data_IF_542024383771
#
_entry.id   IF_542024383771
#
_cell.length_a   1.000
_cell.length_b   1.000
_cell.length_c   1.000
_cell.angle_alpha   90.00
_cell.angle_beta   90.00
_cell.angle_gamma   90.00
#
_symmetry.space_group_name_H-M   'P 1'
#
loop_
_entity.id
_entity.type
_entity.pdbx_description
1 polymer ?
#
# COMPACT_ATOMS: atom_id res chain seq x y z
N UNK A 1 -11.46 -13.39 -104.80
CA UNK A 1 -10.27 -13.30 -103.91
C UNK A 1 -11.32 -13.17 -102.56
N UNK A 2 -12.03 -14.05 -101.89
CA UNK A 2 -13.31 -14.16 -101.29
C UNK A 2 -12.68 -15.66 -100.40
N UNK A 3 -12.10 -16.56 -100.26
CA UNK A 3 -11.65 -17.94 -99.50
C UNK A 3 -10.88 -17.60 -98.38
N UNK A 4 -9.66 -15.95 -98.24
CA UNK A 4 -8.84 -16.12 -97.09
C UNK A 4 -9.77 -15.46 -96.18
N UNK A 5 -10.23 -14.65 -96.09
CA UNK A 5 -10.80 -14.06 -95.43
C UNK A 5 -11.87 -14.65 -94.28
N UNK A 6 -12.69 -15.76 -94.86
CA UNK A 6 -13.21 -16.39 -93.76
C UNK A 6 -12.39 -17.49 -92.85
N UNK A 7 -11.46 -18.00 -93.55
CA UNK A 7 -10.14 -18.90 -92.74
C UNK A 7 -9.49 -18.11 -91.32
N UNK A 8 -9.19 -16.91 -91.95
CA UNK A 8 -8.96 -16.06 -90.76
C UNK A 8 -9.69 -15.61 -89.54
N UNK A 9 -11.17 -15.77 -89.88
CA UNK A 9 -12.08 -15.55 -88.88
C UNK A 9 -12.74 -16.90 -88.09
N UNK A 10 -12.64 -17.68 -88.78
CA UNK A 10 -12.38 -18.84 -88.07
C UNK A 10 -11.58 -19.02 -87.41
N UNK A 11 -10.39 -18.66 -87.19
CA UNK A 11 -9.20 -19.13 -86.53
C UNK A 11 -8.97 -18.22 -85.28
N UNK A 12 -9.35 -16.96 -85.50
CA UNK A 12 -9.28 -16.03 -84.44
C UNK A 12 -10.72 -16.36 -83.20
N UNK A 13 -11.61 -17.13 -83.46
CA UNK A 13 -12.96 -17.57 -83.19
C UNK A 13 -12.21 -19.01 -82.16
N UNK A 14 -11.42 -20.07 -83.32
CA UNK A 14 -10.60 -20.67 -82.38
C UNK A 14 -9.84 -20.19 -81.21
N UNK A 15 -9.41 -19.34 -81.58
CA UNK A 15 -8.56 -19.06 -80.60
C UNK A 15 -8.49 -18.32 -79.24
N UNK A 16 -10.09 -17.35 -79.32
CA UNK A 16 -11.27 -17.06 -78.67
C UNK A 16 -11.67 -17.96 -77.91
N UNK A 17 -11.96 -19.08 -78.49
CA UNK A 17 -12.70 -20.50 -77.24
C UNK A 17 -11.62 -21.05 -76.23
N UNK A 18 -10.41 -21.15 -77.21
CA UNK A 18 -9.09 -21.93 -76.58
C UNK A 18 -8.66 -20.76 -75.24
N UNK A 19 -8.93 -19.19 -75.26
CA UNK A 19 -8.51 -18.66 -74.41
C UNK A 19 -9.65 -18.41 -73.37
N UNK A 20 -11.10 -18.30 -73.61
CA UNK A 20 -12.18 -18.86 -72.95
C UNK A 20 -12.03 -20.06 -72.04
N UNK A 21 -11.51 -20.92 -72.56
CA UNK A 21 -11.58 -22.38 -72.45
C UNK A 21 -10.09 -22.45 -70.81
N UNK A 22 -9.30 -21.54 -71.54
CA UNK A 22 -7.92 -21.74 -70.26
C UNK A 22 -8.26 -20.52 -68.68
N UNK A 23 -8.96 -19.60 -69.35
CA UNK A 23 -9.78 -18.85 -68.53
C UNK A 23 -10.61 -19.48 -67.32
N UNK A 24 -11.46 -20.05 -68.13
CA UNK A 24 -12.50 -20.99 -67.36
C UNK A 24 -11.76 -22.32 -66.73
N UNK A 25 -10.74 -22.87 -66.88
CA UNK A 25 -10.09 -23.73 -66.09
C UNK A 25 -9.15 -23.00 -65.00
N UNK A 26 -8.91 -22.27 -65.48
CA UNK A 26 -7.70 -21.32 -64.87
C UNK A 26 -8.54 -20.71 -63.41
N UNK A 27 -10.03 -20.62 -63.91
CA UNK A 27 -10.90 -19.65 -62.94
C UNK A 27 -11.62 -21.10 -61.81
N UNK A 28 -11.66 -22.32 -62.67
CA UNK A 28 -12.05 -23.69 -62.23
C UNK A 28 -10.83 -24.00 -60.78
N UNK A 29 -9.68 -23.60 -61.44
CA UNK A 29 -8.67 -24.15 -60.51
C UNK A 29 -8.31 -23.26 -59.60
N UNK A 30 -8.56 -21.83 -59.83
CA UNK A 30 -8.42 -21.06 -58.27
C UNK A 30 -9.70 -21.07 -57.53
N UNK A 31 -10.61 -21.36 -58.00
CA UNK A 31 -12.01 -21.57 -57.03
C UNK A 31 -12.27 -22.61 -56.61
N UNK A 32 -11.57 -23.98 -57.15
CA UNK A 32 -11.45 -25.21 -56.50
C UNK A 32 -10.66 -25.54 -55.57
N UNK A 33 -9.36 -24.62 -55.52
CA UNK A 33 -8.26 -25.26 -54.83
C UNK A 33 -8.64 -25.38 -52.80
N UNK A 34 -8.09 -26.38 -52.53
CA UNK A 34 -8.71 -26.56 -50.97
C UNK A 34 -7.79 -25.22 -50.60
N UNK A 35 -8.80 -24.86 -49.34
CA UNK A 35 -8.15 -24.14 -48.46
C UNK A 35 -6.92 -24.39 -48.31
N UNK A 36 -5.64 -23.33 -48.01
CA UNK A 36 -4.84 -24.11 -46.90
C UNK A 36 -4.59 -23.75 -45.65
N UNK A 37 -4.65 -24.18 -44.69
CA UNK A 37 -4.87 -24.81 -43.25
C UNK A 37 -3.52 -24.91 -43.06
N UNK A 38 -2.96 -24.41 -41.20
CA UNK A 38 -2.05 -24.90 -40.44
C UNK A 38 -2.60 -25.95 -39.97
N UNK A 39 -1.36 -27.23 -39.81
CA UNK A 39 -1.73 -28.10 -38.79
C UNK A 39 -0.70 -28.63 -37.54
N UNK A 40 -1.16 -28.83 -36.09
CA UNK A 40 -0.55 -28.93 -35.52
C UNK A 40 -0.24 -30.34 -34.76
N UNK A 41 0.34 -31.05 -34.48
CA UNK A 41 -0.03 -32.38 -33.47
C UNK A 41 -0.11 -32.08 -32.02
N UNK A 42 -1.41 -32.62 -31.54
CA UNK A 42 -1.46 -32.86 -29.81
C UNK A 42 -0.39 -33.15 -29.05
N UNK A 43 0.12 -32.44 -28.58
CA UNK A 43 1.12 -33.48 -27.82
C UNK A 43 1.00 -32.50 -26.22
N UNK A 44 2.08 -33.21 -25.41
CA UNK A 44 2.02 -33.07 -24.13
C UNK A 44 2.72 -32.04 -23.80
N UNK A 45 2.36 -30.52 -23.16
CA UNK A 45 3.70 -29.80 -22.58
C UNK A 45 2.74 -29.40 -21.22
N UNK A 46 3.87 -28.35 -20.67
CA UNK A 46 3.63 -27.99 -19.80
C UNK A 46 2.92 -26.32 -19.24
N UNK A 47 1.64 -26.34 -18.92
CA UNK A 47 1.08 -24.93 -19.23
C UNK A 47 1.23 -24.12 -17.95
N UNK A 48 1.01 -22.80 -17.93
CA UNK A 48 0.58 -21.91 -17.04
C UNK A 48 -0.34 -20.94 -17.39
N UNK A 49 -1.45 -21.19 -17.13
CA UNK A 49 -2.32 -20.15 -16.64
C UNK A 49 -2.04 -18.53 -15.90
N UNK A 50 -1.81 -17.64 -16.56
CA UNK A 50 -1.62 -16.55 -16.40
C UNK A 50 -2.77 -15.22 -16.30
N UNK A 51 -3.25 -14.43 -15.60
CA UNK A 51 -3.65 -13.18 -15.32
C UNK A 51 -2.39 -12.00 -15.33
N UNK A 52 -2.58 -11.44 -16.22
CA UNK A 52 -2.30 -10.03 -16.30
C UNK A 52 -3.14 -8.79 -15.60
N UNK A 53 -2.13 -7.95 -14.95
CA UNK A 53 -2.32 -6.72 -14.46
C UNK A 53 -1.26 -5.96 -14.91
N UNK A 54 -2.12 -4.32 -14.86
CA UNK A 54 -1.59 -2.87 -15.00
C UNK A 54 -0.98 -2.83 -13.47
N UNK A 55 0.01 -2.45 -13.04
CA UNK A 55 1.01 -2.35 -11.86
C UNK A 55 1.18 -0.90 -11.62
N UNK A 56 1.25 -0.55 -10.47
CA UNK A 56 2.24 0.98 -9.31
C UNK A 56 3.17 0.05 -8.32
N UNK A 57 4.16 0.65 -8.51
CA UNK A 57 5.10 0.30 -7.49
C UNK A 57 4.89 1.50 -6.08
N UNK A 58 4.41 0.97 -5.32
CA UNK A 58 4.01 1.30 -3.96
C UNK A 58 4.67 1.19 -2.91
N UNK A 59 4.63 2.28 -1.96
CA UNK A 59 5.15 1.69 -0.19
C UNK A 59 3.70 0.64 0.18
N UNK A 60 4.19 0.02 0.66
CA UNK A 60 3.30 -0.72 1.86
C UNK A 60 2.35 0.21 2.95
N UNK A 61 3.77 0.97 3.44
CA UNK A 61 3.23 2.00 4.88
C UNK A 61 3.50 3.91 3.91
N UNK A 62 2.67 4.42 4.01
CA UNK A 62 3.52 6.03 3.63
C UNK A 62 2.34 6.57 4.81
N UNK A 63 3.28 7.59 5.89
CA UNK A 63 2.57 7.87 6.77
C UNK A 63 2.65 9.72 6.63
N UNK A 64 1.77 10.10 6.80
CA UNK A 64 1.67 11.79 6.73
C UNK A 64 1.96 12.25 7.93
N UNK A 65 3.47 13.12 7.68
CA UNK A 65 3.93 13.65 9.12
C UNK A 65 3.10 15.09 9.07
N UNK A 66 2.90 15.03 10.13
CA UNK A 66 1.78 16.61 10.46
C UNK A 66 2.45 16.86 12.17
N UNK A 67 1.94 18.30 11.97
CA UNK A 67 1.49 19.00 13.34
C UNK A 67 0.61 18.88 13.89
N UNK A 68 1.24 18.78 15.99
CA UNK A 68 -0.27 18.40 16.69
C UNK A 68 -0.90 20.07 17.02
N UNK A 69 0.13 20.98 16.40
CA UNK A 69 -0.54 22.45 16.84
C UNK A 69 -0.52 23.35 15.50
N UNK A 70 -1.53 24.22 15.71
CA UNK A 70 -1.59 25.12 14.31
C UNK A 70 -0.33 26.15 14.79
N UNK A 71 0.47 26.59 13.78
CA UNK A 71 1.53 27.77 13.80
C UNK A 71 2.46 27.58 12.45
N UNK A 72 3.22 28.84 11.74
CA UNK A 72 3.32 29.30 10.87
C UNK A 72 4.98 27.99 10.83
N UNK A 73 4.83 27.30 9.33
CA UNK A 73 6.40 26.67 8.76
C UNK A 73 7.73 28.07 9.44
N UNK A 74 8.21 28.02 9.89
CA UNK A 74 9.32 28.70 10.11
C UNK A 74 10.44 28.25 9.03
N UNK A 75 11.04 26.85 9.14
CA UNK A 75 12.11 26.39 8.96
C UNK A 75 11.63 24.97 8.16
N UNK A 76 12.46 24.18 7.26
CA UNK A 76 12.00 22.67 6.85
C UNK A 76 13.96 22.64 6.73
N UNK A 77 13.95 21.84 7.32
CA UNK A 77 15.00 20.85 7.47
C UNK A 77 16.06 19.63 6.33
N UNK A 78 14.90 19.50 5.31
CA UNK A 78 14.44 17.95 4.51
C UNK A 78 13.90 18.21 3.66
N UNK A 79 14.01 17.57 2.46
CA UNK A 79 13.34 18.04 1.60
C UNK A 79 12.91 16.41 0.57
N UNK A 80 12.51 16.37 -0.54
CA UNK A 80 11.77 15.36 -1.11
C UNK A 80 12.97 14.64 -1.45
N UNK A 81 12.67 13.47 -1.58
CA UNK A 81 14.03 12.06 -2.42
C UNK A 81 14.94 11.68 -0.63
N UNK A 82 14.70 12.51 0.24
CA UNK A 82 15.89 13.07 1.30
C UNK A 82 15.57 11.13 1.95
N UNK A 83 16.06 10.65 2.31
CA UNK A 83 16.25 9.78 3.80
C UNK A 83 16.29 10.24 5.08
N UNK A 84 15.56 10.07 5.62
CA UNK A 84 15.05 10.35 7.17
C UNK A 84 15.44 9.35 8.16
N UNK A 85 15.97 9.69 9.45
CA UNK A 85 16.09 8.62 10.52
C UNK A 85 14.96 9.00 11.48
N UNK A 86 14.23 7.87 12.52
CA UNK A 86 13.47 7.79 13.22
C UNK A 86 14.04 9.50 14.26
N UNK A 87 13.18 9.89 14.92
CA UNK A 87 13.40 11.06 15.87
C UNK A 87 14.33 12.33 15.28
N UNK A 88 14.63 12.21 13.50
CA UNK A 88 15.12 13.13 13.12
C UNK A 88 14.41 14.77 12.99
N UNK A 89 14.79 15.63 12.89
CA UNK A 89 14.18 17.29 12.68
C UNK A 89 13.66 17.53 11.40
N UNK A 90 12.32 17.52 11.12
CA UNK A 90 12.37 17.61 9.69
C UNK A 90 11.61 18.93 9.75
N UNK A 91 10.93 19.50 10.33
CA UNK A 91 10.22 21.18 10.38
C UNK A 91 10.46 21.87 11.64
N UNK A 92 10.69 23.22 11.55
CA UNK A 92 10.32 23.81 12.57
C UNK A 92 8.53 25.22 12.60
N UNK A 93 8.46 25.10 13.04
CA UNK A 93 7.18 26.14 13.22
C UNK A 93 7.57 27.20 14.65
N UNK A 94 7.22 28.27 13.94
CA UNK A 94 7.42 29.51 14.56
C UNK A 94 6.69 29.10 16.32
N UNK A 95 7.68 29.69 17.38
CA UNK A 95 7.11 29.40 18.81
C UNK A 95 7.94 30.20 19.31
N UNK A 96 7.35 31.72 19.23
CA UNK A 96 7.83 33.19 20.18
C UNK A 96 7.14 33.01 21.16
N UNK A 97 5.98 33.10 20.51
CA UNK A 97 4.79 33.12 21.38
C UNK A 97 4.41 31.93 22.74
N UNK A 98 4.72 30.72 22.41
CA UNK A 98 5.25 29.53 23.07
C UNK A 98 5.89 29.61 23.89
N UNK A 99 7.76 30.15 23.65
CA UNK A 99 8.34 30.82 24.45
C UNK A 99 7.94 31.50 25.78
N UNK A 100 7.44 32.58 25.16
CA UNK A 100 7.37 33.72 26.22
C UNK A 100 6.14 32.92 27.25
N UNK A 101 4.74 31.96 26.80
CA UNK A 101 4.20 31.38 27.52
C UNK A 101 4.80 30.52 28.67
N UNK A 102 6.26 29.79 28.32
CA UNK A 102 7.21 28.94 28.56
C UNK A 102 7.63 29.59 30.20
N UNK A 103 8.06 30.82 29.70
CA UNK A 103 9.24 31.49 30.28
C UNK A 103 8.45 32.27 31.43
N UNK A 104 6.94 32.39 31.26
CA UNK A 104 5.75 33.07 32.12
C UNK A 104 5.65 31.87 33.50
N UNK A 105 4.82 30.93 32.74
CA UNK A 105 5.08 29.66 33.60
C UNK A 105 6.27 29.51 34.70
N UNK A 106 7.45 29.40 34.15
CA UNK A 106 8.36 29.28 34.71
C UNK A 106 8.96 30.45 35.90
N UNK A 107 8.60 31.33 35.33
CA UNK A 107 8.28 32.30 36.58
C UNK A 107 7.24 32.29 37.38
N UNK A 108 6.58 31.97 37.21
CA UNK A 108 4.74 31.08 38.41
C UNK A 108 5.85 30.22 39.46
N UNK A 109 5.96 29.33 38.82
CA UNK A 109 6.79 27.91 39.74
C UNK A 109 8.06 28.88 40.15
N UNK A 110 8.65 29.39 39.93
CA UNK A 110 9.93 30.41 41.22
C UNK A 110 8.53 31.10 42.09
N UNK A 111 7.72 31.67 41.64
CA UNK A 111 6.89 32.45 43.28
C UNK A 111 6.81 31.41 43.96
N UNK A 112 5.73 30.38 43.14
CA UNK A 112 5.55 29.53 44.46
C UNK A 112 6.76 28.56 45.31
N UNK A 113 7.19 28.32 44.76
CA UNK A 113 9.17 27.99 45.20
C UNK A 113 9.06 28.47 46.39
N UNK A 114 9.15 29.91 45.84
CA UNK A 114 9.75 30.92 46.60
C UNK A 114 8.79 31.16 47.97
N UNK A 115 7.30 31.15 47.67
CA UNK A 115 6.22 31.53 48.37
C UNK A 115 6.37 29.63 49.93
N UNK A 116 6.32 28.67 49.02
CA UNK A 116 7.11 27.55 49.72
C UNK A 116 8.47 27.87 50.75
N UNK A 117 9.40 28.55 50.54
CA UNK A 117 10.33 29.01 51.39
C UNK A 117 9.82 29.72 52.59
N UNK A 118 9.40 30.35 52.39
CA UNK A 118 8.43 31.30 53.25
C UNK A 118 7.62 30.67 54.59
N UNK A 119 6.79 30.24 54.20
CA UNK A 119 5.74 29.09 54.92
C UNK A 119 6.95 27.73 55.40
N UNK A 120 7.67 27.02 55.21
CA UNK A 120 8.89 26.32 55.93
C UNK A 120 9.69 27.46 56.62
N UNK A 121 9.94 28.65 56.52
CA UNK A 121 11.04 29.70 57.25
C UNK A 121 9.38 29.58 59.01
N UNK A 122 8.40 29.90 58.68
CA UNK A 122 7.25 30.42 59.46
C UNK A 122 6.88 28.82 60.49
N UNK A 123 6.88 27.51 59.91
CA UNK A 123 6.90 26.34 60.57
C UNK A 123 7.98 26.18 61.32
N UNK A 124 9.79 26.76 61.08
CA UNK A 124 10.61 26.55 61.61
C UNK A 124 10.53 27.40 63.31
N UNK A 125 10.10 28.93 62.68
CA UNK A 125 9.62 29.63 63.67
C UNK A 125 8.91 29.09 64.78
N UNK A 126 7.32 28.98 64.44
CA UNK A 126 6.61 27.97 65.01
C UNK A 126 7.16 27.25 66.29
N UNK A 127 8.10 26.07 65.60
CA UNK A 127 8.94 25.19 66.10
C UNK A 127 9.33 25.47 67.25
N UNK A 128 10.11 26.35 67.08
CA UNK A 128 11.12 27.03 67.92
C UNK A 128 9.99 27.50 69.27
N UNK A 129 9.41 28.10 69.08
CA UNK A 129 8.12 29.28 69.85
C UNK A 129 7.13 27.92 70.77
N UNK A 130 7.08 26.44 70.11
CA UNK A 130 6.45 25.40 71.09
C UNK A 130 7.53 24.70 71.60
N UNK A 131 8.88 24.90 71.48
CA UNK A 131 9.69 24.16 72.14
C UNK A 131 10.23 25.02 73.53
N UNK A 132 9.93 25.98 73.39
CA UNK A 132 9.76 27.29 74.60
C UNK A 132 8.97 27.09 75.47
N UNK A 133 7.50 27.12 74.77
CA UNK A 133 6.27 27.00 75.56
C UNK A 133 5.97 25.50 75.93
N UNK A 134 6.81 24.11 75.81
CA UNK A 134 6.98 23.10 76.33
C UNK A 134 7.34 22.96 77.47
N UNK A 135 8.87 23.53 77.43
CA UNK A 135 9.62 23.54 78.43
C UNK A 135 9.48 24.61 79.43
N UNK A 136 8.52 25.49 79.43
CA UNK A 136 7.69 26.24 80.45
C UNK A 136 6.88 25.78 81.10
N UNK A 137 6.25 24.93 80.18
CA UNK A 137 4.24 24.54 80.60
C UNK A 137 5.09 23.38 81.86
N UNK A 138 6.00 22.50 81.53
CA UNK A 138 7.13 20.99 82.31
C UNK A 138 6.87 21.93 83.18
N UNK A 139 8.05 23.22 82.95
CA UNK A 139 8.88 23.91 84.30
C UNK A 139 7.26 24.39 85.40
N UNK A 140 6.77 25.12 85.29
CA UNK A 140 5.13 25.58 85.69
C UNK A 140 4.40 24.29 86.47
N UNK A 141 4.39 23.00 85.84
CA UNK A 141 3.42 22.33 86.06
C UNK A 141 4.45 21.37 87.33
N UNK A 142 5.72 21.54 87.23
CA UNK A 142 6.18 20.79 88.08
C UNK A 142 6.51 21.68 89.62
N UNK A 143 6.58 23.06 89.03
CA UNK A 143 6.24 23.92 90.26
C UNK A 143 5.00 24.18 91.05
N UNK A 144 3.87 23.79 90.34
CA UNK A 144 2.92 23.51 91.02
C UNK A 144 2.39 22.14 91.66
N UNK A 145 3.04 21.30 91.19
CA UNK A 145 3.00 20.11 92.36
C UNK A 145 3.83 19.98 93.49
N UNK A 146 4.44 21.16 93.14
CA UNK A 146 5.83 21.43 94.98
C UNK A 146 4.39 22.29 95.81
N UNK A 147 3.54 23.31 95.21
CA UNK A 147 2.45 24.12 95.68
C UNK A 147 3.87 25.55 95.85
N UNK A 148 4.45 25.58 94.62
CA UNK A 148 5.98 27.14 94.44
C UNK A 148 5.11 28.03 93.56
N UNK A 149 3.71 27.36 92.72
CA UNK A 149 3.30 28.76 92.24
C UNK A 149 1.87 28.08 91.92
N UNK A 150 0.69 28.88 91.70
CA UNK A 150 -0.44 28.72 91.88
C UNK A 150 -0.91 27.70 90.90
N UNK A 151 -2.20 26.83 90.60
CA UNK A 151 -2.80 26.14 89.61
C UNK A 151 -3.32 26.96 88.49
N UNK A 152 -3.93 27.92 88.56
CA UNK A 152 -4.17 28.85 87.47
C UNK A 152 -2.44 29.73 86.35
N UNK A 153 -1.88 29.64 87.31
CA UNK A 153 -0.44 29.97 86.61
C UNK A 153 0.27 28.77 85.61
N UNK A 154 0.05 27.62 85.96
CA UNK A 154 0.74 26.44 85.86
C UNK A 154 -0.59 26.15 84.64
N UNK A 155 -1.86 26.22 84.71
CA UNK A 155 -2.77 26.41 83.23
C UNK A 155 -2.50 27.39 82.50
N UNK A 156 -1.83 28.36 82.29
CA UNK A 156 -1.87 29.30 81.65
C UNK A 156 -0.76 29.04 80.49
N UNK A 157 0.22 28.45 81.79
CA UNK A 157 1.41 28.02 80.61
C UNK A 157 1.31 26.70 79.87
N UNK A 158 0.42 25.99 80.35
CA UNK A 158 -0.50 24.89 79.69
C UNK A 158 -1.12 24.87 78.05
N UNK A 159 -2.07 26.15 78.60
CA UNK A 159 -2.54 26.65 77.31
C UNK A 159 -2.05 27.48 76.24
N UNK A 160 -0.89 28.35 76.75
CA UNK A 160 0.08 28.61 76.21
C UNK A 160 0.80 27.50 74.61
N UNK A 161 0.99 26.45 75.66
CA UNK A 161 1.82 25.51 75.36
C UNK A 161 0.81 24.94 73.95
N UNK A 162 -0.54 24.48 74.30
CA UNK A 162 -1.61 24.19 73.31
C UNK A 162 -1.67 25.08 72.21
N UNK A 163 -2.04 26.22 72.48
CA UNK A 163 -1.82 27.51 71.36
C UNK A 163 -0.41 27.32 70.29
N UNK A 164 0.26 27.41 71.17
CA UNK A 164 1.81 26.70 70.19
C UNK A 164 1.64 26.06 69.47
N UNK A 165 0.94 24.80 69.74
CA UNK A 165 0.70 23.51 69.19
C UNK A 165 0.07 23.62 68.00
N UNK A 166 -1.08 24.41 68.35
CA UNK A 166 -1.88 24.72 67.07
C UNK A 166 -1.32 25.32 66.30
N UNK A 167 -0.49 26.29 66.58
CA UNK A 167 0.09 27.48 65.38
C UNK A 167 1.21 26.16 64.71
N UNK A 168 2.28 25.47 64.98
CA UNK A 168 2.60 24.22 64.09
C UNK A 168 1.66 23.53 63.05
N UNK A 169 0.56 22.82 63.91
CA UNK A 169 -0.57 22.58 62.70
C UNK A 169 -0.97 23.48 61.90
N UNK A 170 -1.33 24.42 62.37
CA UNK A 170 -1.49 25.44 61.22
C UNK A 170 -0.70 25.97 60.03
N UNK A 171 1.03 25.82 60.69
CA UNK A 171 2.44 26.07 59.72
C UNK A 171 2.38 25.37 58.59
N UNK A 172 1.95 23.77 58.94
CA UNK A 172 2.16 22.74 58.41
C UNK A 172 1.37 22.55 57.36
N UNK A 173 -0.18 23.04 57.62
CA UNK A 173 -1.14 22.82 56.65
C UNK A 173 -0.56 23.98 55.78
N UNK A 174 -0.30 25.23 55.97
CA UNK A 174 0.22 26.28 54.99
C UNK A 174 1.30 25.64 53.84
N UNK A 175 2.07 25.18 54.63
CA UNK A 175 3.43 23.98 53.95
C UNK A 175 2.60 23.01 52.56
N UNK A 176 1.57 22.49 53.35
CA UNK A 176 0.63 21.22 52.20
C UNK A 176 0.58 22.12 51.36
N UNK A 177 -0.37 23.43 51.49
CA UNK A 177 -1.24 23.92 50.60
C UNK A 177 -0.19 24.26 49.65
N UNK A 178 0.90 25.16 50.04
CA UNK A 178 2.14 25.94 49.39
C UNK A 178 2.87 24.74 48.68
N UNK A 179 2.96 23.51 48.69
CA UNK A 179 3.57 22.30 48.15
C UNK A 179 2.35 21.96 46.83
N UNK A 180 1.08 22.09 47.51
CA UNK A 180 0.32 21.97 45.74
C UNK A 180 0.51 22.89 45.05
N UNK A 181 0.75 24.26 45.64
CA UNK A 181 -0.01 25.33 44.41
C UNK A 181 1.77 25.12 43.55
N UNK A 182 2.66 24.73 44.30
CA UNK A 182 4.34 24.93 43.37
C UNK A 182 3.97 23.50 42.96
N UNK A 183 3.11 22.10 43.07
CA UNK A 183 2.82 20.82 42.07
C UNK A 183 2.07 21.96 40.67
N UNK A 184 0.45 22.41 41.03
CA UNK A 184 -0.07 22.94 39.92
C UNK A 184 0.56 23.71 39.10
N UNK A 185 1.72 24.21 40.13
CA UNK A 185 2.63 25.21 38.61
C UNK A 185 3.73 24.74 38.03
N UNK A 186 4.49 23.57 38.54
CA UNK A 186 4.74 22.64 37.53
C UNK A 186 4.30 21.97 36.41
N UNK A 187 3.31 20.87 37.07
CA UNK A 187 2.56 20.67 35.64
C UNK A 187 1.91 21.58 34.38
N UNK A 188 1.55 23.11 35.16
CA UNK A 188 1.16 24.49 33.85
C UNK A 188 2.82 24.59 33.22
N UNK A 189 3.88 24.55 33.97
CA UNK A 189 4.87 24.34 33.10
C UNK A 189 5.67 23.55 31.96
N UNK A 190 5.22 21.92 32.55
CA UNK A 190 5.14 20.85 31.76
C UNK A 190 4.41 21.35 30.42
N UNK A 191 3.09 21.47 30.89
CA UNK A 191 2.18 21.71 29.26
C UNK A 191 2.69 22.75 28.71
N UNK A 192 3.56 23.80 29.10
CA UNK A 192 4.08 24.92 28.10
C UNK A 192 5.21 24.72 27.60
N UNK A 193 6.05 23.34 27.94
CA UNK A 193 7.16 22.98 27.77
C UNK A 193 7.11 22.01 26.47
N UNK A 194 5.97 20.77 26.61
CA UNK A 194 4.99 20.69 25.69
C UNK A 194 4.69 20.74 24.47
N UNK A 195 4.05 22.20 24.71
CA UNK A 195 3.58 23.11 23.13
C UNK A 195 5.04 23.42 22.65
N UNK A 196 5.85 23.87 23.07
CA UNK A 196 7.11 24.18 22.52
C UNK A 196 7.73 22.92 21.51
N UNK A 197 7.86 21.89 22.92
CA UNK A 197 8.16 20.56 21.97
C UNK A 197 7.44 20.04 20.78
N UNK A 198 6.00 20.43 20.95
CA UNK A 198 5.23 20.46 19.38
C UNK A 198 5.54 21.04 18.28
N UNK A 199 6.67 22.22 18.41
CA UNK A 199 6.96 23.40 17.54
C UNK A 199 7.80 22.32 16.38
N UNK A 200 8.60 21.73 17.33
CA UNK A 200 9.70 20.77 16.06
C UNK A 200 9.08 19.30 15.88
N UNK A 201 8.90 19.56 14.58
CA UNK A 201 8.32 18.05 13.84
C UNK A 201 9.50 17.18 13.38
N UNK A 202 9.52 16.01 13.93
CA UNK A 202 10.54 14.86 13.78
C UNK A 202 9.69 13.82 13.01
N UNK A 203 10.83 13.21 12.70
CA UNK A 203 10.31 11.79 11.81
C UNK A 203 9.35 11.08 12.52
N UNK A 204 8.61 10.02 12.63
CA UNK A 204 7.78 9.29 13.16
C UNK A 204 9.04 7.60 13.39
N UNK A 205 9.63 7.63 12.10
CA UNK A 205 9.89 6.15 11.20
C UNK A 205 11.36 6.50 10.80
N UNK A 206 12.13 5.51 10.42
CA UNK A 206 13.07 5.60 9.26
C UNK A 206 12.55 5.77 7.95
N UNK A 207 12.80 6.23 7.31
CA UNK A 207 12.12 6.09 5.69
C UNK A 207 12.46 7.46 4.67
N UNK A 208 11.86 7.74 3.35
CA UNK A 208 12.19 8.61 2.36
C UNK A 208 11.43 9.24 2.45
N UNK A 209 11.07 10.47 2.36
CA UNK A 209 10.12 11.60 2.20
C UNK A 209 9.97 11.83 0.86
N UNK A 210 8.49 10.82 0.42
CA UNK A 210 8.11 10.94 -1.26
C UNK A 210 7.10 12.30 -1.62
N UNK A 211 6.59 13.26 -0.73
CA UNK A 211 6.06 14.58 -0.46
C UNK A 211 6.10 15.46 0.24
N UNK A 212 6.56 16.63 0.12
CA UNK A 212 6.76 18.20 1.11
C UNK A 212 5.17 18.67 0.34
N UNK A 213 4.12 18.65 1.04
CA UNK A 213 2.87 19.39 1.15
C UNK A 213 2.76 20.73 1.23
N UNK A 214 3.80 21.14 2.38
CA UNK A 214 3.39 22.44 2.84
C UNK A 214 5.06 23.35 2.53
N UNK A 215 5.02 24.43 2.66
CA UNK A 215 6.14 25.74 2.38
C UNK A 215 6.84 26.19 3.27
N UNK A 216 8.01 26.93 3.45
CA UNK A 216 8.45 27.31 4.33
C UNK A 216 7.34 28.87 4.18
N UNK A 217 6.84 29.16 5.59
CA UNK A 217 5.54 30.70 5.52
C UNK A 217 4.41 29.79 5.74
N UNK A 218 4.03 28.81 5.35
CA UNK A 218 2.72 28.17 5.22
C UNK A 218 2.29 28.13 6.31
N UNK A 219 1.18 28.17 6.66
CA UNK A 219 0.28 27.79 7.89
C UNK A 219 -0.07 26.52 7.93
N UNK A 220 0.38 25.84 8.89
CA UNK A 220 -0.10 24.23 9.38
C UNK A 220 -1.48 23.99 10.44
N UNK A 221 -2.20 23.22 10.04
CA UNK A 221 -3.04 22.75 11.05
C UNK A 221 -3.30 21.14 11.73
N UNK A 222 -3.22 21.20 12.99
CA UNK A 222 -3.36 19.83 13.41
C UNK A 222 -3.95 18.63 12.56
N UNK A 223 -3.47 17.61 11.87
CA UNK A 223 -3.84 16.11 11.06
C UNK A 223 -3.38 17.19 9.33
N UNK A 224 -3.05 18.36 8.99
CA UNK A 224 -2.85 18.34 8.21
C UNK A 224 -1.20 17.88 7.35
N UNK A 225 -1.27 16.83 6.69
CA UNK A 225 0.28 16.13 6.44
C UNK A 225 1.34 17.95 5.89
N UNK A 226 2.60 17.41 6.64
CA UNK A 226 3.39 18.66 5.95
C UNK A 226 4.58 18.17 5.10
N UNK A 227 4.93 16.69 5.42
CA UNK A 227 5.48 15.81 4.63
C UNK A 227 4.75 14.33 4.67
N UNK A 228 4.95 13.75 3.08
CA UNK A 228 4.87 12.46 3.19
C UNK A 228 6.23 11.18 3.48
N UNK A 229 5.72 10.11 4.53
CA UNK A 229 7.36 9.48 4.19
C UNK A 229 7.04 8.07 4.22
N UNK A 230 7.43 7.56 3.63
CA UNK A 230 7.69 6.05 3.41
C UNK A 230 8.62 4.82 3.36
N UNK A 231 8.50 3.68 4.05
CA UNK A 231 9.62 2.93 4.15
C UNK A 231 9.84 2.27 2.83
N UNK A 232 11.00 2.65 2.64
CA UNK A 232 11.70 2.05 1.41
C UNK A 232 12.05 0.18 1.30
N UNK A 233 11.76 0.08 3.13
CA UNK A 233 12.27 -1.15 3.14
C UNK A 233 10.78 -2.36 2.81
N UNK A 234 9.95 -1.80 2.38
CA UNK A 234 8.42 -2.97 1.66
C UNK A 234 8.13 -2.16 0.98
N UNK A 235 7.92 -2.28 -0.26
CA UNK A 235 7.70 -2.20 -1.76
C UNK A 235 6.94 -3.26 -1.99
N UNK A 236 5.21 -3.06 -2.26
CA UNK A 236 4.40 -3.71 -3.13
C UNK A 236 4.41 -2.92 -4.76
N UNK A 237 3.47 -4.48 -5.30
CA UNK A 237 3.58 -3.61 -6.50
C UNK A 237 1.96 -4.31 -6.71
N UNK A 238 1.20 -2.58 -6.64
CA UNK A 238 -0.26 -2.51 -6.54
C UNK A 238 -0.85 -2.70 -7.95
N UNK A 239 -1.19 -4.05 -8.41
CA UNK A 239 -1.96 -4.36 -9.26
C UNK A 239 -3.37 -4.20 -10.07
N UNK A 240 -3.77 -3.62 -10.75
CA UNK A 240 -5.19 -3.64 -11.28
C UNK A 240 -5.28 -4.56 -11.95
N UNK A 241 -6.48 -5.89 -12.18
CA UNK A 241 -7.20 -6.83 -12.54
C UNK A 241 -8.01 -7.07 -13.00
N UNK A 242 -8.60 -7.16 -14.45
CA UNK A 242 -9.88 -7.07 -14.71
C UNK A 242 -11.21 -7.87 -13.74
N UNK A 243 -11.86 -7.62 -13.34
CA UNK A 243 -12.62 -8.82 -12.22
C UNK A 243 -12.97 -9.78 -13.23
N UNK A 244 -13.46 -9.86 -14.19
CA UNK A 244 -13.82 -11.06 -15.16
C UNK A 244 -12.82 -12.15 -15.37
N UNK A 245 -11.41 -11.90 -14.83
CA UNK A 245 -10.20 -12.67 -14.33
C UNK A 245 -9.71 -13.31 -13.47
N UNK A 246 -10.26 -12.67 -12.54
CA UNK A 246 -10.02 -12.69 -10.95
C UNK A 246 -9.87 -14.35 -10.46
N UNK A 247 -10.50 -15.30 -10.90
CA UNK A 247 -10.83 -16.78 -11.16
C UNK A 247 -9.38 -17.35 -10.93
N UNK A 248 -9.10 -18.07 -9.60
CA UNK A 248 -7.75 -18.52 -9.46
C UNK A 248 -7.21 -17.48 -8.78
N UNK A 249 -7.54 -16.35 -9.07
CA UNK A 249 -6.60 -15.35 -8.17
C UNK A 249 -6.27 -15.90 -6.45
N UNK A 250 -5.15 -15.96 -5.46
CA UNK A 250 -5.23 -16.58 -4.51
C UNK A 250 -3.73 -16.19 -3.57
N UNK A 251 -4.09 -15.32 -2.20
CA UNK A 251 -3.32 -14.87 -1.60
C UNK A 251 -1.57 -16.30 -1.54
N UNK A 252 -0.54 -15.62 -1.97
CA UNK A 252 -0.13 -17.11 -2.15
C UNK A 252 0.46 -17.63 -3.65
N UNK A 253 -0.37 -17.32 -4.73
CA UNK A 253 -0.47 -17.01 -5.81
C UNK A 253 1.11 -16.61 -6.62
N UNK A 254 1.95 -17.53 -7.27
CA UNK A 254 3.60 -16.61 -7.58
C UNK A 254 3.26 -15.61 -8.62
N UNK A 255 3.69 -14.64 -8.52
CA UNK A 255 3.74 -13.06 -9.70
C UNK A 255 4.81 -13.08 -10.05
N UNK A 256 4.91 -12.81 -11.14
CA UNK A 256 6.02 -12.01 -12.09
C UNK A 256 5.75 -10.50 -12.50
N UNK A 257 6.73 -9.43 -12.19
CA UNK A 257 6.76 -8.32 -12.14
C UNK A 257 7.88 -7.55 -13.35
N UNK A 258 7.28 -6.84 -14.53
CA UNK A 258 8.21 -6.13 -15.24
C UNK A 258 7.90 -4.81 -14.96
N UNK A 259 9.12 -3.97 -14.81
CA UNK A 259 8.59 -2.23 -14.55
C UNK A 259 9.00 -2.11 -15.74
N UNK A 260 8.76 -1.01 -16.03
CA UNK A 260 8.68 0.22 -17.31
C UNK A 260 9.83 0.32 -17.12
N UNK A 261 11.13 1.25 -16.47
CA UNK A 261 12.52 1.14 -16.23
C UNK A 261 13.22 0.01 -16.92
N UNK A 262 12.90 -1.39 -16.58
CA UNK A 262 13.98 -2.22 -16.98
C UNK A 262 12.66 -3.58 -17.75
N UNK A 263 12.51 -3.32 -19.39
CA UNK A 263 11.67 -4.21 -19.87
C UNK A 263 12.56 -5.67 -19.90
N UNK A 264 12.08 -6.19 -20.01
CA UNK A 264 12.76 -7.99 -19.78
C UNK A 264 13.46 -8.42 -18.95
N UNK A 265 13.46 -7.40 -17.84
CA UNK A 265 13.47 -8.07 -16.60
C UNK A 265 12.44 -8.52 -15.66
N UNK A 266 12.15 -10.20 -15.67
CA UNK A 266 11.46 -10.54 -14.84
C UNK A 266 11.83 -10.82 -13.08
N UNK A 267 10.82 -9.97 -12.20
CA UNK A 267 11.12 -9.53 -11.16
C UNK A 267 9.94 -10.72 -10.35
N UNK A 268 10.62 -12.10 -9.27
CA UNK A 268 9.55 -12.76 -8.60
C UNK A 268 9.08 -12.27 -7.50
N UNK A 269 8.02 -12.37 -7.16
CA UNK A 269 6.98 -11.86 -6.56
C UNK A 269 6.05 -12.71 -5.80
N UNK A 270 4.76 -12.68 -4.71
CA UNK A 270 3.99 -13.48 -4.60
C UNK A 270 3.00 -12.24 -4.16
N UNK A 271 1.42 -12.73 -4.78
CA UNK A 271 0.56 -11.98 -3.91
C UNK A 271 0.20 -12.38 -2.52
N UNK A 272 0.06 -10.97 -2.35
CA UNK A 272 0.46 -11.06 -0.48
C UNK A 272 -0.99 -10.29 0.17
N UNK A 273 -1.53 -9.71 -1.25
CA UNK A 273 -2.84 -9.35 -0.50
C UNK A 273 -4.19 -8.90 -2.17
N UNK A 274 -5.22 -9.43 -1.77
CA UNK A 274 -6.50 -9.78 -2.94
C UNK A 274 -7.27 -8.46 -2.13
N UNK A 275 -7.79 -7.32 -3.19
CA UNK A 275 -8.79 -6.40 -2.65
C UNK A 275 -10.29 -7.09 -2.78
N UNK A 276 -10.78 -6.51 -1.87
CA UNK A 276 -12.42 -6.91 -1.60
C UNK A 276 -13.28 -5.80 -2.38
N UNK A 277 -12.86 -4.84 -3.17
CA UNK A 277 -13.74 -3.96 -3.89
C UNK A 277 -13.04 -3.92 -4.78
N UNK A 278 -13.90 -3.54 -6.24
CA UNK A 278 -13.06 -3.62 -7.75
C UNK A 278 -13.70 -1.79 -7.87
N UNK A 279 -12.97 -1.15 -8.72
CA UNK A 279 -13.62 0.34 -8.94
C UNK A 279 -14.87 -0.32 -9.80
N UNK A 280 -15.84 0.60 -9.30
CA UNK A 280 -17.07 0.93 -10.25
C UNK A 280 -16.90 1.19 -11.65
N UNK A 281 -16.06 2.20 -12.32
CA UNK A 281 -15.59 2.81 -13.81
C UNK A 281 -14.58 1.97 -14.40
N UNK A 282 -13.62 1.17 -13.76
CA UNK A 282 -12.74 0.56 -14.49
C UNK A 282 -13.02 -1.36 -14.46
N UNK A 283 -13.72 -1.44 -13.73
CA UNK A 283 -14.41 -3.10 -13.26
C UNK A 283 -13.10 -3.70 -13.31
N UNK A 284 -11.99 -3.28 -12.18
CA UNK A 284 -10.87 -3.48 -11.92
C UNK A 284 -10.72 -3.68 -10.18
N UNK A 285 -9.93 -5.01 -9.66
CA UNK A 285 -9.61 -5.36 -8.58
C UNK A 285 -8.09 -4.76 -8.34
N UNK A 286 -7.99 -4.24 -7.11
CA UNK A 286 -6.70 -4.30 -6.78
C UNK A 286 -5.64 -5.59 -6.22
N UNK A 287 -4.84 -5.73 -6.55
CA UNK A 287 -4.33 -6.98 -6.36
C UNK A 287 -2.71 -6.65 -5.90
N UNK A 288 -2.29 -6.65 -4.50
CA UNK A 288 -1.18 -6.16 -3.88
C UNK A 288 0.07 -7.65 -4.26
N UNK A 289 0.78 -7.30 -5.03
CA UNK A 289 2.44 -8.43 -5.04
C UNK A 289 3.18 -7.91 -4.24
N UNK A 290 4.03 -8.56 -2.97
CA UNK A 290 4.96 -8.08 -2.33
C UNK A 290 6.31 -9.22 -3.65
N UNK A 291 7.45 -8.62 -3.58
CA UNK A 291 8.60 -8.78 -4.52
C UNK A 291 9.35 -9.73 -3.21
N UNK A 292 9.91 -11.16 -4.08
CA UNK A 292 10.84 -11.67 -3.31
C UNK A 292 12.37 -11.37 -2.73
N UNK A 293 12.45 -10.20 -3.54
CA UNK A 293 13.49 -9.06 -2.98
C UNK A 293 13.25 -8.11 -2.90
N UNK A 294 13.92 -7.23 -2.15
CA UNK A 294 13.70 -5.50 -1.87
C UNK A 294 14.39 -4.98 -3.33
N UNK A 295 13.54 -3.74 -4.01
CA UNK A 295 14.14 -3.11 -5.00
C UNK A 295 15.14 -2.67 -4.47
N UNK A 296 16.15 -2.41 -5.38
CA UNK A 296 17.62 -1.64 -4.83
C UNK A 296 17.38 0.17 -4.73
N UNK A 297 16.75 0.45 -6.19
CA UNK A 297 16.29 1.56 -6.83
C UNK A 297 15.13 1.65 -7.47
N UNK A 298 14.23 2.29 -7.08
CA UNK A 298 12.64 2.38 -7.52
C UNK A 298 12.17 3.90 -7.17
N UNK A 299 11.36 3.67 -7.95
CA UNK A 299 10.51 5.21 -7.88
C UNK A 299 9.13 4.75 -7.81
N UNK A 300 8.73 5.27 -6.75
CA UNK A 300 7.51 4.84 -6.01
C UNK A 300 5.97 5.59 -7.25
N UNK A 301 5.33 5.02 -7.69
CA UNK A 301 4.41 5.42 -8.69
C UNK A 301 4.96 5.14 -10.34
N UNK A 302 5.64 4.66 -10.30
CA UNK A 302 6.81 3.30 -11.92
C UNK A 302 5.38 2.25 -12.39
N UNK A 303 5.09 2.92 -13.30
CA UNK A 303 4.35 1.38 -13.96
C UNK A 303 5.27 0.03 -13.81
N UNK A 304 4.13 -0.76 -13.74
CA UNK A 304 4.69 -2.37 -13.87
C UNK A 304 3.88 -3.14 -14.73
N UNK A 305 3.88 -4.36 -15.23
CA UNK A 305 3.65 -5.11 -15.55
C UNK A 305 2.84 -6.29 -14.77
N UNK A 306 1.98 -7.08 -14.05
CA UNK A 306 2.16 -8.30 -13.21
C UNK A 306 1.20 -8.45 -14.12
N UNK A 307 2.18 -10.40 -13.83
CA UNK A 307 1.86 -11.64 -14.23
C UNK A 307 1.78 -12.43 -13.11
N UNK A 308 0.09 -12.85 -13.11
CA UNK A 308 -0.10 -13.63 -11.68
C UNK A 308 -0.43 -15.16 -12.22
N UNK A 309 0.13 -15.87 -11.63
CA UNK A 309 0.28 -17.25 -11.95
C UNK A 309 -1.19 -18.33 -11.18
N UNK A 310 -2.56 -18.53 -11.84
CA UNK A 310 -3.52 -19.10 -11.31
C UNK A 310 -3.44 -20.41 -11.40
N UNK A 311 -2.53 -21.12 -12.45
CA UNK A 311 -2.72 -22.48 -12.09
C UNK A 311 -1.41 -23.10 -12.96
N UNK A 312 -0.80 -24.22 -12.81
CA UNK A 312 0.30 -24.59 -13.74
C UNK A 312 -0.20 -26.06 -13.71
N UNK A 313 -0.06 -26.88 -14.64
CA UNK A 313 -0.16 -28.12 -14.79
C UNK A 313 0.98 -28.68 -15.87
N UNK A 314 1.46 -29.79 -15.42
CA UNK A 314 2.92 -30.74 -16.68
C UNK A 314 1.93 -31.52 -17.20
N UNK A 315 2.50 -32.06 -18.40
CA UNK A 315 2.35 -32.94 -19.13
C UNK A 315 1.35 -33.15 -19.55
N UNK A 316 0.17 -31.91 -19.93
CA UNK A 316 -1.16 -32.16 -20.57
C UNK A 316 -1.17 -31.92 -21.74
N UNK A 317 -2.16 -32.71 -22.24
CA UNK A 317 -2.04 -32.89 -23.86
C UNK A 317 -2.60 -30.91 -24.26
N UNK A 318 -1.89 -30.55 -25.11
CA UNK A 318 -2.42 -29.62 -25.60
C UNK A 318 -2.22 -29.30 -27.06
N UNK A 319 -3.10 -27.92 -27.48
CA UNK A 319 -3.27 -27.50 -29.19
C UNK A 319 -2.84 -26.21 -29.47
N UNK A 320 -2.56 -25.57 -30.42
CA UNK A 320 -2.95 -24.34 -30.34
C UNK A 320 -4.29 -23.84 -30.13
N UNK A 321 -4.11 -22.43 -29.13
CA UNK A 321 -5.18 -21.75 -28.96
C UNK A 321 -6.21 -21.23 -30.18
N UNK A 322 -5.81 -20.63 -31.11
CA UNK A 322 -6.11 -20.41 -32.36
C UNK A 322 -7.04 -21.74 -32.96
N UNK A 323 -6.53 -23.02 -32.64
CA UNK A 323 -7.15 -23.96 -33.23
C UNK A 323 -8.54 -24.59 -32.33
N UNK A 324 -8.67 -23.87 -31.35
CA UNK A 324 -9.95 -24.31 -30.49
C UNK A 324 -10.94 -23.50 -30.47
N UNK A 325 -11.98 -23.58 -31.54
CA UNK A 325 -13.43 -22.55 -32.33
C UNK A 325 -14.87 -22.92 -31.17
N UNK A 326 -15.89 -22.23 -31.27
CA UNK A 326 -16.92 -22.37 -30.32
C UNK A 326 -18.11 -22.67 -31.87
N UNK A 327 -18.66 -24.15 -31.74
CA UNK A 327 -19.71 -23.93 -32.71
C UNK A 327 -21.40 -24.51 -31.85
N UNK A 328 -21.98 -23.80 -32.38
CA UNK A 328 -23.29 -24.17 -31.50
C UNK A 328 -23.11 -24.02 -30.09
N UNK A 329 -22.29 -22.89 -29.69
CA UNK A 329 -22.05 -23.01 -28.18
C UNK A 329 -21.02 -23.64 -27.69
N UNK A 330 -20.33 -25.03 -27.91
CA UNK A 330 -19.83 -25.70 -27.66
C UNK A 330 -17.98 -25.39 -28.34
N UNK A 331 -17.13 -26.01 -27.46
CA UNK A 331 -16.06 -25.36 -27.94
C UNK A 331 -15.53 -26.50 -28.70
N UNK A 332 -14.51 -26.73 -30.09
CA UNK A 332 -14.27 -27.92 -30.61
C UNK A 332 -13.24 -27.89 -31.34
N UNK A 333 -12.29 -28.36 -32.30
CA UNK A 333 -11.21 -28.81 -32.84
C UNK A 333 -12.01 -29.26 -34.55
N UNK A 334 -10.89 -28.59 -35.51
CA UNK A 334 -11.19 -29.35 -36.94
C UNK A 334 -9.54 -30.09 -36.93
N UNK A 335 -10.09 -31.59 -36.70
CA UNK A 335 -9.03 -32.53 -36.65
C UNK A 335 -8.72 -32.72 -38.46
N UNK A 336 -7.73 -33.04 -38.52
CA UNK A 336 -7.13 -33.26 -39.72
C UNK A 336 -6.82 -34.48 -40.49
N UNK A 337 -7.17 -35.50 -41.24
CA UNK A 337 -6.84 -37.07 -40.97
C UNK A 337 -6.52 -37.37 -42.89
N UNK A 338 -6.35 -37.25 -43.41
CA UNK A 338 -5.86 -37.88 -44.48
C UNK A 338 -6.49 -36.33 -45.78
N UNK A 339 -6.29 -35.50 -45.45
CA UNK A 339 -6.32 -34.00 -46.07
C UNK A 339 -8.24 -33.53 -46.37
N UNK A 340 -8.55 -34.26 -45.21
CA UNK A 340 -9.91 -33.98 -44.98
C UNK A 340 -10.60 -33.44 -43.32
N UNK A 341 -11.51 -32.29 -43.36
CA UNK A 341 -11.49 -31.92 -42.03
C UNK A 341 -12.52 -33.07 -41.58
N UNK A 342 -12.88 -32.73 -40.16
CA UNK A 342 -14.13 -33.21 -39.15
C UNK A 342 -14.02 -32.52 -38.17
N UNK A 343 -15.17 -32.33 -38.22
CA UNK A 343 -15.03 -31.13 -36.61
C UNK A 343 -15.37 -31.85 -35.43
N UNK A 344 -14.97 -31.89 -34.08
CA UNK A 344 -14.88 -32.43 -33.06
C UNK A 344 -14.78 -31.86 -31.56
N UNK A 345 -16.22 -32.00 -31.12
CA UNK A 345 -16.36 -31.13 -29.66
C UNK A 345 -15.30 -31.63 -28.59
N UNK A 346 -14.93 -30.41 -28.00
CA UNK A 346 -13.62 -31.27 -26.95
C UNK A 346 -13.82 -30.39 -25.66
N UNK A 347 -13.10 -30.86 -24.53
CA UNK A 347 -13.47 -30.18 -23.03
C UNK A 347 -11.90 -29.20 -23.40
N UNK A 348 -11.76 -28.08 -22.67
CA UNK A 348 -10.86 -27.74 -22.73
C UNK A 348 -10.78 -27.61 -21.35
N UNK A 349 -9.14 -27.17 -20.82
CA UNK A 349 -8.74 -26.86 -19.32
C UNK A 349 -8.33 -25.48 -19.23
N UNK A 350 -7.07 -24.90 -18.76
CA UNK A 350 -6.43 -24.05 -18.94
C UNK A 350 -5.46 -23.34 -19.99
N UNK A 351 -5.73 -22.23 -20.60
CA UNK A 351 -4.73 -21.54 -21.22
C UNK A 351 -3.59 -21.05 -20.98
N UNK A 352 -2.65 -21.20 -21.68
CA UNK A 352 -1.55 -20.39 -21.94
C UNK A 352 -1.39 -19.30 -22.35
N UNK A 353 -1.47 -18.10 -21.80
CA UNK A 353 -1.31 -16.52 -22.36
C UNK A 353 -1.74 -16.52 -23.65
N UNK A 354 -2.61 -17.30 -24.23
CA UNK A 354 -3.12 -17.32 -25.65
C UNK A 354 -2.57 -18.19 -26.80
N UNK A 355 -1.63 -18.74 -26.28
CA UNK A 355 -0.56 -19.99 -27.28
C UNK A 355 -0.73 -20.95 -27.59
N UNK A 356 -0.98 -21.56 -25.84
CA UNK A 356 -1.66 -23.07 -26.69
C UNK A 356 -3.13 -23.36 -25.31
N UNK A 357 -4.29 -23.97 -25.69
CA UNK A 357 -5.10 -24.02 -24.55
C UNK A 357 -4.89 -26.10 -24.24
N UNK A 358 -5.24 -26.19 -23.21
CA UNK A 358 -5.25 -28.03 -23.02
C UNK A 358 -6.50 -28.29 -22.75
N UNK A 359 -6.68 -29.55 -23.36
CA UNK A 359 -7.48 -30.39 -23.89
C UNK A 359 -7.34 -31.32 -23.13
N UNK A 360 -8.69 -31.41 -21.78
CA UNK A 360 -9.42 -32.37 -21.09
C UNK A 360 -10.15 -33.52 -21.94
N UNK A 361 -10.75 -33.63 -22.61
CA UNK A 361 -11.12 -34.67 -23.84
C UNK A 361 -11.28 -34.25 -24.94
N UNK A 362 -11.41 -35.30 -26.11
CA UNK A 362 -12.13 -35.25 -27.34
C UNK A 362 -11.14 -35.33 -28.23
N UNK A 363 -9.52 -35.14 -27.90
CA UNK A 363 -8.60 -35.33 -28.39
C UNK A 363 -7.65 -36.32 -28.22
N UNK A 364 -6.89 -37.57 -28.77
CA UNK A 364 -5.76 -38.01 -28.71
C UNK A 364 -4.41 -37.37 -28.99
N UNK A 365 -3.58 -38.02 -28.27
CA UNK A 365 -1.89 -37.67 -27.96
C UNK A 365 -1.73 -38.00 -29.35
N UNK A 366 -0.83 -37.16 -30.58
CA UNK A 366 -0.45 -37.41 -31.91
C UNK A 366 -1.47 -37.01 -32.90
N UNK A 367 -2.81 -36.59 -32.91
CA UNK A 367 -3.70 -36.29 -33.44
C UNK A 367 -3.42 -35.22 -33.86
N UNK A 368 -3.94 -34.77 -35.77
CA UNK A 368 -3.54 -33.30 -35.88
C UNK A 368 -4.82 -32.94 -35.78
N UNK A 369 -4.31 -30.98 -35.67
CA UNK A 369 -5.64 -30.49 -35.40
C UNK A 369 -5.49 -29.31 -36.44
N UNK A 370 -6.35 -29.03 -37.07
CA UNK A 370 -6.21 -27.53 -38.48
C UNK A 370 -6.86 -26.33 -37.75
N UNK A 371 -6.00 -25.63 -37.86
CA UNK A 371 -6.60 -24.27 -37.88
C UNK A 371 -6.00 -23.35 -39.11
N UNK A 372 -6.83 -22.12 -39.36
CA UNK A 372 -6.80 -20.84 -40.04
C UNK A 372 -6.89 -19.57 -39.66
N UNK A 373 -7.29 -18.64 -40.34
CA UNK A 373 -7.74 -16.89 -39.85
C UNK A 373 -8.92 -17.61 -39.40
N UNK A 374 -9.58 -16.96 -38.54
CA UNK A 374 -10.93 -16.65 -38.38
C UNK A 374 -12.35 -16.92 -39.39
N UNK A 375 -12.06 -16.23 -39.97
CA UNK A 375 -13.03 -15.45 -41.46
C UNK A 375 -13.10 -17.42 -42.45
N UNK A 376 -11.71 -17.83 -42.63
CA UNK A 376 -11.15 -19.24 -42.79
C UNK A 376 -11.94 -20.04 -42.23
N UNK A 377 -11.86 -20.35 -40.93
CA UNK A 377 -12.17 -21.55 -40.31
C UNK A 377 -13.62 -21.21 -39.96
N UNK A 378 -14.76 -20.33 -40.42
CA UNK A 378 -15.90 -19.96 -40.38
C UNK A 378 -16.63 -20.98 -41.29
N UNK A 379 -15.50 -21.07 -42.69
CA UNK A 379 -16.10 -21.69 -44.15
C UNK A 379 -15.85 -23.65 -44.04
N UNK A 380 -15.03 -23.75 -42.94
CA UNK A 380 -15.01 -25.42 -43.04
C UNK A 380 -16.36 -26.28 -42.62
N UNK A 381 -16.56 -26.75 -43.74
CA UNK A 381 -17.56 -28.25 -43.53
C UNK A 381 -17.16 -29.62 -43.28
N UNK A 382 -17.39 -30.70 -42.33
CA UNK A 382 -16.80 -31.86 -42.29
C UNK A 382 -17.31 -32.42 -43.48
N UNK A 383 -15.93 -32.80 -44.15
CA UNK A 383 -15.57 -33.70 -44.98
C UNK A 383 -14.42 -32.90 -46.25
N UNK A 384 -14.43 -30.96 -45.74
CA UNK A 384 -14.00 -30.49 -46.76
C UNK A 384 -12.46 -30.76 -47.36
N UNK A 385 -12.38 -31.07 -48.36
CA UNK A 385 -10.92 -31.03 -48.33
C UNK A 385 -9.71 -30.07 -48.30
N UNK A 386 -8.83 -30.05 -47.61
CA UNK A 386 -8.00 -28.95 -47.40
C UNK A 386 -6.43 -29.27 -47.61
N UNK A 387 -5.74 -28.28 -48.38
CA UNK A 387 -3.98 -28.07 -48.26
C UNK A 387 -3.27 -28.18 -47.27
N UNK A 388 -2.43 -28.71 -46.95
CA UNK A 388 -1.84 -28.55 -45.25
C UNK A 388 -0.35 -27.32 -45.44
N UNK A 389 -0.33 -26.32 -45.13
CA UNK A 389 0.79 -25.16 -44.88
C UNK A 389 1.60 -25.93 -44.36
N UNK A 390 3.07 -26.38 -45.23
CA UNK A 390 4.26 -26.61 -44.29
C UNK A 390 4.33 -25.94 -43.28
#
# INVERSE_FOLDING_TARGET
MSLSKTLVRKKKYLLFLVIALLTLLALKATLLAPPKVRVATAKRHDLTAQVYGNGTVEAKVVVGVSSKITGRILELYVDQGERVQRGQLLARLESDDLLQQQRQSEAGVNRSTAGLAVEQANLRKARVSLVLAEKNALRFQKLAERNLVSTLEAEQYQTTCEVAREEVARCQAAIDAARMEQSAGRAGLGFARSKVADTLIHAPQDGIIILRHLERGATVSPGAPIFSLADPSVVWIKANVDESLLKGIEVGNEARVSLRSSPGELLPGRVARVGRQSDRVTEELEVDVALDKPLGDFRLGEQSEVYIVTAARSGVLAVPSEAVVRRDGKPGVWMEAGGRLSFRPVSVGIRDRGKLTEITAGVKEGERVAWASPPEMAQFKPGMKVGVLK
#
